data_IF_585908216920
#
_entry.id   IF_585908216920
#
_cell.length_a   1.000
_cell.length_b   1.000
_cell.length_c   1.000
_cell.angle_alpha   90.00
_cell.angle_beta   90.00
_cell.angle_gamma   90.00
#
_symmetry.space_group_name_H-M   'P 1'
#
loop_
_entity.id
_entity.type
_entity.pdbx_description
1 polymer ?
#
# COMPACT_ATOMS: atom_id res chain seq x y z
N UNK A 1 6.44 11.30 -13.55
CA UNK A 1 7.66 11.60 -12.79
C UNK A 1 8.52 12.68 -12.99
N UNK A 2 9.46 12.17 -14.10
CA UNK A 2 10.65 13.18 -14.72
C UNK A 2 9.76 14.28 -15.30
N UNK A 3 8.51 14.55 -16.41
CA UNK A 3 7.77 15.12 -17.27
C UNK A 3 7.45 16.48 -16.37
N UNK A 4 7.20 15.88 -14.60
CA UNK A 4 7.10 17.30 -13.76
C UNK A 4 8.09 17.83 -12.88
N UNK A 5 9.20 17.04 -13.16
CA UNK A 5 10.61 17.58 -12.62
C UNK A 5 10.88 16.80 -11.19
N UNK A 6 10.44 15.37 -11.27
CA UNK A 6 10.40 14.90 -10.27
C UNK A 6 11.41 13.66 -10.54
N UNK A 7 12.80 13.22 -9.94
CA UNK A 7 13.55 12.56 -10.80
C UNK A 7 13.81 11.46 -8.82
N UNK A 8 12.90 11.24 -8.40
CA UNK A 8 12.66 10.36 -7.72
C UNK A 8 12.90 8.82 -7.86
N UNK A 9 14.16 7.74 -7.51
CA UNK A 9 13.85 6.77 -7.82
C UNK A 9 13.26 5.93 -6.35
N UNK A 10 12.62 5.45 -7.05
CA UNK A 10 11.61 4.47 -6.06
C UNK A 10 11.98 3.18 -5.65
N UNK A 11 12.93 2.62 -6.43
CA UNK A 11 13.20 0.96 -6.44
C UNK A 11 15.06 0.90 -6.30
N UNK A 12 15.90 0.35 -5.90
CA UNK A 12 17.09 -0.10 -6.04
C UNK A 12 17.62 -0.22 -7.35
N UNK A 13 18.51 0.11 -8.07
CA UNK A 13 18.49 -0.82 -9.25
C UNK A 13 18.95 -2.01 -9.44
N UNK A 14 18.57 -2.11 -10.93
CA UNK A 14 18.44 -3.54 -11.42
C UNK A 14 19.41 -3.81 -11.83
N UNK A 15 20.42 -5.07 -11.34
CA UNK A 15 21.59 -5.43 -11.98
C UNK A 15 21.67 -6.47 -13.09
N UNK A 16 20.40 -7.43 -13.12
CA UNK A 16 20.46 -8.61 -13.86
C UNK A 16 18.64 -9.13 -14.02
N UNK A 17 18.09 -9.10 -15.03
CA UNK A 17 16.62 -9.92 -14.46
C UNK A 17 16.30 -11.08 -15.56
N UNK A 18 16.00 -12.41 -15.14
CA UNK A 18 15.43 -13.18 -16.25
C UNK A 18 14.35 -13.71 -16.01
N UNK A 19 13.53 -13.96 -16.94
CA UNK A 19 12.33 -14.74 -16.36
C UNK A 19 12.12 -16.66 -16.91
N UNK A 20 12.65 -16.76 -17.54
CA UNK A 20 12.86 -17.81 -18.28
C UNK A 20 14.56 -18.40 -17.74
N UNK A 21 14.71 -19.71 -17.80
CA UNK A 21 14.05 -20.85 -17.46
C UNK A 21 13.97 -20.69 -16.16
N UNK A 22 14.32 -19.75 -15.22
CA UNK A 22 13.89 -18.57 -13.59
C UNK A 22 13.68 -17.96 -13.98
N UNK A 23 12.62 -17.67 -12.79
CA UNK A 23 12.23 -15.82 -12.39
C UNK A 23 13.49 -15.80 -11.13
N UNK A 24 13.96 -14.48 -12.01
CA UNK A 24 15.36 -14.30 -10.82
C UNK A 24 15.68 -12.78 -11.32
N UNK A 25 15.52 -11.96 -9.96
CA UNK A 25 16.09 -10.24 -10.15
C UNK A 25 17.29 -10.05 -8.63
N UNK A 26 17.82 -9.61 -9.34
CA UNK A 26 19.50 -9.36 -8.84
C UNK A 26 19.19 -7.29 -8.85
N UNK A 27 19.20 -6.96 -7.62
CA UNK A 27 19.39 -5.87 -7.17
C UNK A 27 20.66 -5.14 -7.02
N UNK A 28 21.01 -3.98 -7.14
CA UNK A 28 22.15 -3.41 -6.35
C UNK A 28 22.01 -3.74 -4.66
N UNK A 29 23.00 -3.58 -4.09
CA UNK A 29 23.13 -3.83 -2.89
C UNK A 29 23.06 -1.83 -2.26
N UNK A 30 21.73 -1.45 -1.54
CA UNK A 30 21.79 -0.34 -1.40
C UNK A 30 21.83 -0.49 0.21
N UNK A 31 22.80 -0.90 0.85
CA UNK A 31 23.37 -0.91 2.34
C UNK A 31 24.80 0.16 2.04
N UNK A 32 25.66 0.31 1.61
CA UNK A 32 26.70 0.78 0.90
C UNK A 32 26.36 2.35 1.06
N UNK A 33 24.99 2.64 0.16
CA UNK A 33 24.45 4.24 0.08
C UNK A 33 23.90 4.83 1.50
N UNK A 34 23.93 4.11 2.37
CA UNK A 34 23.53 4.49 3.57
C UNK A 34 21.94 3.74 4.42
N UNK A 35 21.74 3.19 3.40
CA UNK A 35 20.00 2.33 3.68
C UNK A 35 20.04 1.36 4.67
N UNK A 36 19.31 0.96 5.92
CA UNK A 36 19.48 0.43 6.73
C UNK A 36 18.07 -0.26 6.88
N UNK A 37 17.91 -0.86 6.95
CA UNK A 37 16.28 -2.13 7.70
C UNK A 37 15.79 -1.37 9.23
N UNK A 38 14.77 -0.58 8.88
CA UNK A 38 13.97 -0.15 10.08
C UNK A 38 13.62 -1.57 10.52
N UNK A 39 14.51 -2.25 11.62
CA UNK A 39 14.38 -2.79 12.83
C UNK A 39 14.20 -2.60 13.98
N UNK A 40 13.62 -2.84 14.99
CA UNK A 40 13.94 -2.90 16.38
C UNK A 40 13.65 -1.86 16.95
N UNK A 41 12.74 -1.07 16.40
CA UNK A 41 12.59 0.15 16.56
C UNK A 41 11.13 0.53 15.50
N UNK A 42 10.02 1.69 16.08
CA UNK A 42 9.04 2.74 15.91
C UNK A 42 9.96 3.54 14.65
N UNK A 43 8.76 3.94 13.61
CA UNK A 43 9.16 4.67 12.51
C UNK A 43 8.89 6.14 13.18
N UNK A 44 9.77 7.07 13.09
CA UNK A 44 9.27 8.70 12.88
C UNK A 44 8.49 8.95 12.46
N UNK A 45 8.16 10.34 12.78
CA UNK A 45 7.32 11.40 11.91
C UNK A 45 7.73 11.43 10.22
N UNK A 46 9.57 11.59 10.00
CA UNK A 46 9.68 11.87 8.78
C UNK A 46 10.21 10.83 8.23
N UNK A 47 10.29 9.33 8.28
CA UNK A 47 10.05 8.17 7.85
C UNK A 47 8.43 7.94 7.52
N UNK A 48 7.75 8.09 8.03
CA UNK A 48 6.04 8.16 7.73
C UNK A 48 5.93 9.02 6.83
N UNK A 49 6.14 10.20 7.03
CA UNK A 49 5.82 11.27 5.39
C UNK A 49 6.87 10.65 4.27
N UNK A 50 7.93 10.20 3.88
CA UNK A 50 8.50 10.11 3.34
C UNK A 50 8.06 8.48 2.48
N UNK A 51 7.72 7.74 3.46
CA UNK A 51 6.85 6.52 3.00
C UNK A 51 5.59 6.48 2.29
N UNK A 52 4.65 7.57 2.70
CA UNK A 52 3.86 8.04 2.18
C UNK A 52 3.70 9.30 0.88
N UNK A 53 5.04 9.54 1.04
CA UNK A 53 5.54 10.26 -0.27
C UNK A 53 6.01 9.35 -1.15
N UNK A 54 6.22 8.30 -0.76
CA UNK A 54 6.87 7.24 -1.86
C UNK A 54 5.55 6.64 -2.30
N UNK A 55 4.69 6.23 -1.72
CA UNK A 55 3.18 5.60 -1.75
C UNK A 55 2.58 6.72 -2.76
N UNK A 56 2.40 7.46 -2.64
CA UNK A 56 1.72 8.72 -3.49
C UNK A 56 2.39 8.66 -4.80
N UNK A 57 3.33 8.95 -5.23
CA UNK A 57 4.55 8.70 -6.33
C UNK A 57 3.46 6.97 -6.98
N UNK A 58 4.12 6.07 -6.26
CA UNK A 58 3.23 4.61 -6.39
C UNK A 58 2.10 4.71 -7.43
N UNK A 59 0.60 5.00 -6.29
CA UNK A 59 -0.66 5.24 -7.12
C UNK A 59 -0.47 6.16 -8.13
N UNK A 60 -0.02 7.24 -7.96
CA UNK A 60 0.01 8.23 -9.32
C UNK A 60 0.79 7.60 -10.70
N UNK A 61 1.77 6.95 -10.63
CA UNK A 61 2.33 6.11 -11.75
C UNK A 61 1.69 5.28 -12.06
N UNK A 62 1.12 4.06 -11.17
CA UNK A 62 0.05 3.04 -11.75
C UNK A 62 -1.16 3.72 -11.89
N UNK A 63 -1.62 4.85 -11.87
CA UNK A 63 -3.05 5.31 -12.29
C UNK A 63 -2.59 5.57 -13.74
N UNK A 64 -1.55 6.49 -14.13
CA UNK A 64 -1.15 6.81 -15.31
C UNK A 64 -0.86 5.58 -16.17
N UNK A 65 0.27 4.43 -15.27
CA UNK A 65 0.04 3.60 -16.86
C UNK A 65 -0.94 2.92 -16.93
N UNK A 66 -2.06 3.00 -15.98
CA UNK A 66 -3.38 1.92 -16.63
C UNK A 66 -3.86 2.64 -17.52
N UNK A 67 -4.12 4.33 -17.56
CA UNK A 67 -4.39 5.31 -18.32
C UNK A 67 -4.22 4.60 -19.57
N UNK A 68 -2.51 5.06 -19.96
CA UNK A 68 -1.91 4.94 -21.17
C UNK A 68 -1.85 3.58 -21.98
N UNK A 69 -2.03 2.78 -20.80
CA UNK A 69 -1.97 1.10 -20.83
C UNK A 69 -3.39 0.59 -20.74
N UNK A 70 -4.59 0.12 -20.65
CA UNK A 70 -5.35 -0.17 -20.66
C UNK A 70 -5.15 -1.68 -20.30
N UNK A 71 -5.78 -2.21 -19.21
CA UNK A 71 -5.80 -3.69 -19.39
C UNK A 71 -4.18 -4.42 -19.03
N UNK A 72 -2.89 -3.68 -18.47
CA UNK A 72 -1.61 -3.93 -18.25
C UNK A 72 -2.37 -4.40 -17.04
N UNK A 73 -3.17 -4.10 -15.55
CA UNK A 73 -3.14 -5.15 -14.38
C UNK A 73 -3.89 -6.09 -14.48
N UNK A 74 -4.67 -6.78 -15.77
CA UNK A 74 -5.50 -7.68 -15.71
C UNK A 74 -4.81 -9.03 -15.49
N UNK A 75 -3.74 -9.19 -15.57
CA UNK A 75 -3.13 -10.52 -14.71
C UNK A 75 -2.90 -10.26 -13.40
N UNK A 76 -2.93 -9.39 -12.76
CA UNK A 76 -2.65 -9.39 -11.36
C UNK A 76 -3.91 -9.57 -10.61
N UNK A 77 -4.38 -10.63 -10.33
CA UNK A 77 -5.64 -10.86 -9.83
C UNK A 77 -5.28 -11.15 -8.51
N UNK A 78 -4.14 -11.34 -7.73
CA UNK A 78 -4.22 -11.72 -6.29
C UNK A 78 -3.72 -10.41 -5.17
N UNK A 79 -5.02 -10.46 -4.86
CA UNK A 79 -4.93 -9.13 -4.16
C UNK A 79 -4.77 -10.10 -2.32
N UNK A 80 -4.25 -9.05 -1.26
CA UNK A 80 -4.59 -10.10 0.40
C UNK A 80 -5.68 -10.02 0.59
N UNK A 81 -6.81 -8.64 0.35
CA UNK A 81 -8.18 -9.10 0.77
C UNK A 81 -9.55 -9.72 -0.70
N UNK A 82 -8.48 -10.58 -1.43
CA UNK A 82 -9.16 -11.65 -2.17
C UNK A 82 -8.95 -12.84 -1.36
N UNK A 83 -7.76 -13.01 -0.41
CA UNK A 83 -7.33 -14.55 0.07
C UNK A 83 -8.31 -14.80 0.91
N UNK A 84 -9.04 -16.28 1.03
CA UNK A 84 -10.00 -17.17 1.81
C UNK A 84 -9.48 -16.67 3.34
N UNK A 85 -10.47 -16.76 4.38
CA UNK A 85 -9.85 -16.48 5.96
C UNK A 85 -9.31 -15.03 5.94
N UNK A 86 -9.35 -14.25 5.36
CA UNK A 86 -8.44 -13.07 6.07
C UNK A 86 -9.13 -12.02 7.58
N UNK A 87 -10.60 -12.50 7.23
CA UNK A 87 -11.73 -11.88 8.31
C UNK A 87 -11.24 -12.82 9.42
N UNK A 88 -10.81 -13.93 9.39
CA UNK A 88 -10.10 -14.69 10.88
C UNK A 88 -8.86 -14.11 11.39
N UNK A 89 -7.95 -13.34 10.44
CA UNK A 89 -7.18 -13.35 10.62
C UNK A 89 -6.97 -11.55 11.96
N UNK A 90 -6.26 -11.87 13.23
CA UNK A 90 -7.05 -10.73 14.51
C UNK A 90 -6.34 -9.46 13.84
N UNK A 91 -4.95 -9.39 13.49
CA UNK A 91 -4.83 -8.30 12.39
C UNK A 91 -5.90 -7.73 11.74
N UNK A 92 -6.42 -7.66 11.26
CA UNK A 92 -7.35 -6.96 10.34
C UNK A 92 -8.49 -6.62 10.78
N UNK A 93 -8.74 -7.18 11.88
CA UNK A 93 -10.34 -7.29 12.48
C UNK A 93 -9.79 -6.30 13.63
N UNK A 94 -8.86 -6.08 13.99
CA UNK A 94 -8.70 -5.35 15.63
C UNK A 94 -8.13 -4.06 15.24
N UNK A 95 -7.47 -4.24 14.00
CA UNK A 95 -6.73 -2.77 13.43
C UNK A 95 -7.68 -1.42 13.78
N UNK A 96 -9.00 -1.76 13.45
CA UNK A 96 -9.92 -0.29 13.32
C UNK A 96 -10.59 0.30 14.51
N UNK A 97 -10.96 -1.07 15.79
CA UNK A 97 -10.89 -0.66 17.42
C UNK A 97 -9.54 -0.28 18.22
N UNK A 98 -8.03 -0.58 17.26
CA UNK A 98 -7.18 0.10 17.85
C UNK A 98 -6.52 1.71 17.61
N UNK A 99 -7.61 1.64 16.37
CA UNK A 99 -7.08 3.08 15.60
C UNK A 99 -8.18 3.93 16.26
N UNK A 100 -9.01 3.54 16.42
CA UNK A 100 -10.51 4.20 17.42
C UNK A 100 -9.70 4.19 18.85
N UNK A 101 -9.49 3.88 19.63
CA UNK A 101 -8.85 3.86 20.61
C UNK A 101 -7.60 4.90 20.60
N UNK A 102 -6.66 5.20 19.48
CA UNK A 102 -5.89 5.98 19.44
C UNK A 102 -6.06 7.35 19.30
N UNK A 103 -7.38 7.32 18.20
CA UNK A 103 -8.13 8.66 17.60
C UNK A 103 -8.86 9.52 18.98
N UNK A 104 -9.06 8.33 20.23
CA UNK A 104 -9.52 8.78 21.62
C UNK A 104 -8.84 9.84 22.42
N UNK A 105 -7.54 9.59 22.11
CA UNK A 105 -6.06 9.72 22.88
C UNK A 105 -5.67 11.03 22.11
N UNK A 106 -6.30 11.62 21.16
CA UNK A 106 -6.13 12.62 20.08
C UNK A 106 -6.66 13.64 20.06
N UNK A 107 -6.58 14.83 21.29
CA UNK A 107 -7.67 15.66 21.27
C UNK A 107 -8.03 16.59 19.61
N UNK A 108 -7.23 16.43 19.33
CA UNK A 108 -7.48 17.65 17.73
C UNK A 108 -7.43 16.59 16.70
N UNK A 109 -7.96 15.03 16.81
CA UNK A 109 -8.29 14.38 15.62
C UNK A 109 -10.48 13.79 16.41
N UNK A 110 -10.61 14.04 17.93
CA UNK A 110 -11.74 13.57 18.09
C UNK A 110 -12.79 14.24 17.43
N UNK A 111 -12.88 15.20 16.83
CA UNK A 111 -13.68 15.48 15.57
C UNK A 111 -14.18 14.12 14.61
N UNK A 112 -13.45 13.63 13.87
CA UNK A 112 -13.80 12.60 13.17
C UNK A 112 -14.19 10.81 13.92
N UNK A 113 -13.67 10.77 15.24
CA UNK A 113 -14.16 9.77 15.73
C UNK A 113 -15.75 9.65 15.41
N UNK A 114 -16.92 10.38 15.21
CA UNK A 114 -18.22 9.87 15.15
C UNK A 114 -18.73 9.55 14.32
N UNK A 115 -17.49 9.69 13.04
CA UNK A 115 -17.40 9.33 11.50
C UNK A 115 -17.19 7.88 11.27
N UNK A 116 -15.84 7.74 11.77
CA UNK A 116 -15.17 6.58 12.28
C UNK A 116 -15.84 5.35 12.83
N UNK A 117 -16.85 5.75 13.81
CA UNK A 117 -17.64 4.84 14.23
C UNK A 117 -19.03 4.27 13.84
N UNK A 118 -18.92 5.62 12.78
CA UNK A 118 -20.60 5.16 12.24
C UNK A 118 -20.01 4.07 10.91
N UNK A 119 -18.94 3.76 10.33
CA UNK A 119 -17.73 2.54 8.96
C UNK A 119 -17.46 1.57 9.89
N UNK A 120 -16.89 2.14 11.51
CA UNK A 120 -16.30 0.41 11.60
C UNK A 120 -16.78 -0.67 11.57
N UNK A 121 -18.14 -1.19 11.66
CA UNK A 121 -18.58 -2.29 11.49
C UNK A 121 -18.81 -2.66 9.72
N UNK A 122 -18.43 -1.71 8.45
CA UNK A 122 -18.35 -2.02 7.66
C UNK A 122 -17.44 -1.87 6.60
N UNK A 123 -16.19 -1.13 7.39
CA UNK A 123 -14.98 -0.50 6.45
C UNK A 123 -14.48 -2.06 6.27
N UNK A 124 -14.44 -3.19 6.90
CA UNK A 124 -13.64 -4.39 6.47
C UNK A 124 -13.98 -5.34 5.06
N UNK A 125 -15.39 -5.20 4.77
CA UNK A 125 -16.13 -5.65 3.81
C UNK A 125 -16.28 -4.54 2.64
N UNK A 126 -16.74 -3.43 2.73
CA UNK A 126 -16.38 -2.35 1.60
C UNK A 126 -14.88 -2.34 1.38
N UNK A 127 -13.93 -2.57 2.01
CA UNK A 127 -12.60 -2.27 1.56
C UNK A 127 -12.29 -3.72 0.81
N UNK A 128 -12.79 -5.19 1.28
CA UNK A 128 -12.26 -6.37 0.04
C UNK A 128 -13.75 -6.08 -0.91
N UNK A 129 -14.64 -5.52 -0.86
CA UNK A 129 -15.33 -5.19 -1.86
C UNK A 129 -14.65 -4.48 -3.04
N UNK A 130 -14.29 -3.14 -2.47
CA UNK A 130 -13.20 -2.27 -3.35
C UNK A 130 -12.26 -2.70 -3.71
N UNK A 131 -11.63 -3.23 -3.04
CA UNK A 131 -10.41 -4.11 -3.44
C UNK A 131 -10.23 -5.07 -5.07
N UNK A 132 -12.03 -5.24 -5.07
CA UNK A 132 -12.52 -6.33 -6.18
C UNK A 132 -12.64 -5.60 -7.16
N UNK A 133 -13.19 -4.52 -6.85
CA UNK A 133 -13.95 -3.46 -7.98
C UNK A 133 -13.47 -3.73 -9.22
N UNK A 134 -12.04 -3.18 -9.24
CA UNK A 134 -11.38 -2.93 -10.42
C UNK A 134 -11.66 -4.52 -11.55
N UNK A 135 -11.93 -5.51 -11.18
CA UNK A 135 -12.41 -6.85 -11.78
C UNK A 135 -13.52 -7.54 -11.63
N UNK A 136 -14.14 -7.46 -10.48
CA UNK A 136 -15.78 -7.53 -10.57
C UNK A 136 -16.87 -6.83 -11.40
N UNK A 137 -16.52 -5.53 -11.47
CA UNK A 137 -17.30 -3.91 -11.66
C UNK A 137 -16.85 -2.78 -11.62
N UNK A 138 -15.85 -2.98 -12.69
CA UNK A 138 -14.79 -1.40 -12.30
C UNK A 138 -15.82 0.00 -13.21
N UNK A 139 -15.48 1.05 -12.57
CA UNK A 139 -16.39 1.79 -12.97
C UNK A 139 -15.38 3.01 -14.08
N UNK A 140 -15.98 3.87 -15.07
CA UNK A 140 -15.52 4.78 -15.80
C UNK A 140 -14.81 5.74 -14.73
N UNK A 141 -15.39 6.73 -13.95
CA UNK A 141 -15.11 7.30 -13.42
C UNK A 141 -13.93 6.83 -12.27
N UNK A 142 -13.76 5.81 -11.66
CA UNK A 142 -13.02 5.41 -10.43
C UNK A 142 -11.45 5.32 -10.98
N UNK A 143 -10.70 5.77 -9.60
CA UNK A 143 -9.16 5.73 -9.60
C UNK A 143 -8.89 4.80 -9.13
N UNK A 144 -8.42 3.91 -10.43
CA UNK A 144 -7.32 2.52 -10.51
C UNK A 144 -5.91 2.57 -10.06
N UNK A 145 -5.45 2.58 -8.63
CA UNK A 145 -4.20 2.55 -8.73
C UNK A 145 -3.50 0.82 -7.86
N UNK A 146 -2.19 0.36 -8.36
CA UNK A 146 -1.61 -0.30 -7.71
C UNK A 146 -1.50 -0.03 -5.81
N UNK A 147 -2.24 -1.03 -5.32
CA UNK A 147 -1.59 -0.75 -3.85
C UNK A 147 -1.14 -1.94 -3.29
N UNK A 148 0.36 -1.72 -2.86
CA UNK A 148 1.44 -2.58 -2.21
C UNK A 148 0.44 -2.47 -0.35
N UNK A 149 0.23 -2.97 0.13
CA UNK A 149 -0.37 -3.69 1.50
C UNK A 149 0.57 -3.42 2.47
N UNK A 150 1.96 -4.03 2.71
CA UNK A 150 3.29 -3.70 3.32
C UNK A 150 3.80 -1.99 3.48
N UNK A 151 2.94 -1.73 4.36
CA UNK A 151 3.03 -0.42 5.42
C UNK A 151 3.18 -1.10 6.84
N UNK A 152 3.34 -1.87 7.09
CA UNK A 152 3.99 -2.67 8.25
C UNK A 152 4.77 -1.97 8.79
N UNK A 153 4.73 -0.89 10.03
CA UNK A 153 6.07 -0.63 10.96
C UNK A 153 7.16 -1.84 11.36
N UNK A 154 6.92 -3.06 11.95
CA UNK A 154 6.94 -4.34 12.26
C UNK A 154 6.81 -5.28 11.57
N UNK A 155 8.22 -5.62 10.95
CA UNK A 155 8.43 -6.72 11.04
C UNK A 155 9.01 -7.89 11.60
N UNK A 156 8.49 -8.21 12.97
CA UNK A 156 9.39 -9.46 13.64
C UNK A 156 8.85 -11.08 12.64
N UNK A 157 10.26 -10.57 12.42
CA UNK A 157 10.51 -12.17 11.51
C UNK A 157 11.47 -13.08 12.97
#
# INVERSE_FOLDING_TARGET
>A
LRDVGDDTILKAPILFHELSPRKIIIFEDIVPLGYELLRGRYTNVEEIKQSYIKLAKWHTLSYKVNLEEPGCFDEYHISIFAMPNLDRNLLMWQGTDAFIQQLETMPKMQKYLPFIQSIQGKLFEDTKRTAKEYFDAPKEDAIYVLYCGDFHDKCYI
#
